data_IF_411752204449
#
_entry.id   IF_411752204449
#
_cell.length_a   1.000
_cell.length_b   1.000
_cell.length_c   1.000
_cell.angle_alpha   90.00
_cell.angle_beta   90.00
_cell.angle_gamma   90.00
#
_symmetry.space_group_name_H-M   'P 1'
#
loop_
_entity.id
_entity.type
_entity.pdbx_description
1 polymer ?
#
# COMPACT_ATOMS: atom_id res chain seq x y z
N UNK A 1 6.90 -4.15 -22.19
CA UNK A 1 5.64 -4.38 -21.33
C UNK A 1 5.63 -4.39 -20.16
N UNK A 2 6.18 -5.64 -19.36
CA UNK A 2 6.24 -5.99 -18.30
C UNK A 2 7.60 -5.91 -17.51
N UNK A 3 8.91 -5.10 -18.10
CA UNK A 3 9.81 -4.65 -17.43
C UNK A 3 9.37 -3.33 -16.39
N UNK A 4 8.43 -3.04 -16.43
CA UNK A 4 7.77 -1.68 -15.44
C UNK A 4 7.14 -1.79 -14.31
N UNK A 5 6.84 -3.64 -14.05
CA UNK A 5 6.24 -3.81 -12.95
C UNK A 5 7.61 -3.66 -11.89
N UNK A 6 7.37 -3.01 -11.42
CA UNK A 6 8.69 -2.82 -10.36
C UNK A 6 7.21 -3.74 -8.44
N UNK A 7 8.08 -4.84 -8.06
CA UNK A 7 7.49 -5.20 -6.76
C UNK A 7 7.93 -4.62 -6.07
N UNK A 8 6.87 -3.89 -5.78
CA UNK A 8 6.86 -3.09 -4.62
C UNK A 8 8.02 -1.85 -4.62
N UNK A 9 7.63 -0.27 -4.72
CA UNK A 9 8.27 0.71 -4.71
C UNK A 9 9.05 1.43 -3.40
N UNK A 10 9.49 -0.35 -2.43
CA UNK A 10 10.41 -0.16 -1.92
C UNK A 10 11.85 0.88 -2.20
N UNK A 11 12.29 1.53 -1.69
CA UNK A 11 13.51 2.14 -1.51
C UNK A 11 14.41 2.19 -0.34
N UNK A 12 15.65 0.78 -0.99
CA UNK A 12 16.36 0.93 0.45
C UNK A 12 16.95 2.33 0.85
N UNK A 13 16.88 1.87 2.17
CA UNK A 13 17.87 3.41 2.92
C UNK A 13 17.86 3.24 4.78
N UNK A 14 18.84 3.94 4.88
CA UNK A 14 19.32 3.56 6.45
C UNK A 14 18.79 4.79 7.44
N UNK A 15 18.11 5.41 7.35
CA UNK A 15 16.96 6.62 7.95
C UNK A 15 16.18 6.04 9.29
N UNK A 16 15.97 6.59 9.96
CA UNK A 16 15.25 6.28 11.22
C UNK A 16 14.00 5.31 10.58
N UNK A 17 13.44 6.46 9.64
CA UNK A 17 12.06 5.46 9.33
C UNK A 17 11.86 3.96 8.60
N UNK A 18 13.63 3.74 7.45
CA UNK A 18 13.46 2.34 7.65
C UNK A 18 14.29 1.33 8.41
N UNK A 19 14.41 1.57 9.56
CA UNK A 19 14.83 1.12 11.23
C UNK A 19 13.96 0.67 12.07
N UNK A 20 12.72 1.55 11.99
CA UNK A 20 11.38 0.94 12.53
C UNK A 20 10.95 -0.44 11.91
N UNK A 21 10.08 -1.04 12.93
CA UNK A 21 9.63 -2.49 13.05
C UNK A 21 8.65 -2.56 12.36
N UNK A 22 8.43 -3.17 11.26
CA UNK A 22 7.22 -3.01 10.48
C UNK A 22 5.94 -3.24 10.96
N UNK A 23 5.74 -3.88 12.34
CA UNK A 23 4.74 -3.96 13.29
C UNK A 23 4.26 -2.15 13.62
N UNK A 24 5.43 -1.25 13.80
CA UNK A 24 5.20 0.01 14.50
C UNK A 24 4.38 0.84 13.21
N UNK A 25 5.42 1.01 11.94
CA UNK A 25 5.12 1.10 10.90
C UNK A 25 3.36 1.05 10.58
N UNK A 26 3.03 -0.13 10.21
CA UNK A 26 1.70 -0.53 10.24
C UNK A 26 0.31 0.36 11.36
N UNK A 27 0.91 -0.27 12.48
CA UNK A 27 0.03 0.80 13.50
C UNK A 27 -0.08 2.13 13.34
N UNK A 28 1.55 2.77 13.20
CA UNK A 28 1.11 4.16 12.80
C UNK A 28 0.70 4.79 11.44
N UNK A 29 0.52 3.99 10.35
CA UNK A 29 -0.36 4.18 9.10
C UNK A 29 -1.82 4.16 9.45
N UNK A 30 -2.13 3.11 10.43
CA UNK A 30 -3.46 3.39 10.96
C UNK A 30 -4.08 4.48 11.76
N UNK A 31 -2.74 4.81 12.66
CA UNK A 31 -3.23 6.05 13.64
C UNK A 31 -2.96 6.96 12.52
N UNK A 32 -2.45 7.42 11.77
CA UNK A 32 -2.60 8.39 10.99
C UNK A 32 -3.81 8.48 9.58
N UNK A 33 -4.38 7.24 9.35
CA UNK A 33 -5.60 7.43 8.42
C UNK A 33 -6.61 7.83 9.61
N UNK A 34 -7.06 7.17 11.08
CA UNK A 34 -8.39 7.64 11.71
C UNK A 34 -7.79 8.84 11.95
N UNK A 35 -6.38 9.59 12.28
CA UNK A 35 -6.46 11.09 12.72
C UNK A 35 -6.81 11.63 11.68
N UNK A 36 -6.38 11.67 10.50
CA UNK A 36 -6.52 12.32 9.18
C UNK A 36 -8.39 12.15 8.83
N UNK A 37 -9.10 11.26 9.13
CA UNK A 37 -10.33 11.03 9.12
C UNK A 37 -10.97 11.88 9.91
N UNK A 38 -10.49 12.21 11.39
CA UNK A 38 -11.03 13.10 12.15
C UNK A 38 -10.75 14.30 12.25
N UNK A 39 -9.95 14.99 11.42
CA UNK A 39 -9.39 16.15 11.14
C UNK A 39 -10.61 17.10 10.72
N UNK A 40 -10.92 18.33 11.33
CA UNK A 40 -11.82 19.04 11.07
C UNK A 40 -11.58 20.58 11.23
N UNK A 41 -11.50 21.41 9.78
CA UNK A 41 -11.07 22.64 9.81
C UNK A 41 -9.32 22.97 9.37
N UNK A 42 -9.57 24.16 9.23
CA UNK A 42 -7.95 24.52 8.50
C UNK A 42 -6.73 24.04 9.38
N UNK A 43 -6.47 24.45 10.63
CA UNK A 43 -6.05 24.14 11.46
C UNK A 43 -5.27 22.70 11.86
N UNK A 44 -6.29 21.77 11.80
CA UNK A 44 -6.14 20.67 11.80
C UNK A 44 -5.65 19.73 10.71
N UNK A 45 -5.89 20.53 9.36
CA UNK A 45 -5.28 19.82 8.23
C UNK A 45 -3.63 20.66 8.02
N UNK A 46 -3.55 21.59 7.96
CA UNK A 46 -2.15 22.33 8.63
C UNK A 46 -0.87 21.59 9.62
N UNK A 47 -1.70 21.15 10.73
CA UNK A 47 -0.77 20.47 11.53
C UNK A 47 -0.80 18.99 10.77
N UNK A 48 -1.24 17.91 10.21
CA UNK A 48 -1.48 16.96 9.19
C UNK A 48 -0.49 17.23 8.32
N UNK A 49 -0.67 18.36 7.64
CA UNK A 49 0.33 18.54 6.59
C UNK A 49 1.54 18.72 7.08
N UNK A 50 1.92 19.41 8.42
CA UNK A 50 3.60 19.44 8.76
C UNK A 50 4.14 17.94 9.66
N UNK A 51 3.05 17.58 9.85
CA UNK A 51 3.04 16.04 10.29
C UNK A 51 3.80 15.25 9.54
N UNK A 52 3.72 15.28 8.47
CA UNK A 52 3.28 14.61 7.16
C UNK A 52 4.77 14.94 6.49
N UNK A 53 5.00 16.25 6.03
CA UNK A 53 6.53 16.88 5.87
C UNK A 53 7.93 16.62 6.45
N UNK A 54 7.15 16.87 8.08
CA UNK A 54 8.40 16.04 8.85
C UNK A 54 8.75 14.65 8.78
N UNK A 55 7.55 13.65 8.38
CA UNK A 55 7.89 12.57 8.34
C UNK A 55 8.57 12.18 6.85
N UNK A 56 8.12 12.78 5.84
CA UNK A 56 8.86 12.73 4.95
C UNK A 56 10.20 13.35 4.90
N UNK A 57 11.06 14.21 5.28
CA UNK A 57 11.99 14.70 5.67
C UNK A 57 13.12 13.90 6.23
N UNK A 58 12.16 13.37 7.30
CA UNK A 58 12.90 12.44 8.07
C UNK A 58 13.43 11.15 7.18
N UNK A 59 12.48 10.48 6.46
CA UNK A 59 12.43 9.56 5.26
C UNK A 59 13.48 9.83 4.89
N UNK A 60 13.85 11.13 4.26
CA UNK A 60 15.09 11.15 2.88
C UNK A 60 14.30 10.95 1.77
N UNK A 61 12.95 11.07 1.87
CA UNK A 61 12.08 10.37 0.35
C UNK A 61 11.74 11.77 -0.03
N UNK A 62 12.04 11.59 -1.65
CA UNK A 62 12.08 13.06 -2.56
C UNK A 62 10.90 13.09 -2.95
N UNK A 63 10.37 14.52 -2.68
CA UNK A 63 8.86 14.85 -2.69
C UNK A 63 8.78 14.34 -4.19
N UNK A 64 9.03 14.71 -5.39
CA UNK A 64 8.93 14.05 -6.66
C UNK A 64 8.18 12.32 -6.91
N UNK A 65 9.08 11.42 -5.96
CA UNK A 65 8.24 10.25 -5.87
C UNK A 65 7.15 10.32 -5.41
N UNK A 66 6.41 11.24 -4.19
CA UNK A 66 5.25 11.19 -3.58
C UNK A 66 4.63 12.18 -4.74
N UNK A 67 4.40 12.66 -5.46
CA UNK A 67 4.20 13.41 -6.78
C UNK A 67 3.73 12.57 -8.12
N UNK A 68 4.93 11.64 -7.92
CA UNK A 68 5.01 10.71 -9.00
C UNK A 68 3.60 9.71 -8.83
N UNK A 69 3.35 9.01 -7.58
CA UNK A 69 2.12 8.73 -7.00
C UNK A 69 0.64 9.07 -6.66
N UNK A 70 0.87 10.33 -7.48
CA UNK A 70 -0.13 11.03 -7.05
C UNK A 70 -0.74 11.00 -8.77
N UNK A 71 0.22 10.48 -9.51
CA UNK A 71 -0.35 10.72 -11.27
C UNK A 71 -1.45 10.29 -11.43
N UNK A 72 -2.08 8.81 -11.03
CA UNK A 72 -3.20 7.99 -12.08
C UNK A 72 -4.11 8.44 -10.57
N UNK A 73 -4.44 9.37 -9.47
CA UNK A 73 -5.49 9.44 -8.99
C UNK A 73 -5.51 10.81 -8.73
N UNK A 74 -4.95 12.23 -9.53
CA UNK A 74 -5.19 13.04 -9.69
C UNK A 74 -6.62 13.23 -10.66
N UNK A 75 -7.02 12.23 -11.50
CA UNK A 75 -8.42 12.43 -11.85
C UNK A 75 -9.55 12.35 -10.60
N UNK A 76 -9.18 11.54 -10.31
CA UNK A 76 -10.40 11.35 -8.81
C UNK A 76 -10.60 12.58 -8.45
N UNK A 77 -9.09 13.26 -7.77
CA UNK A 77 -8.91 14.75 -7.22
C UNK A 77 -9.76 15.36 -7.42
N UNK A 78 -9.83 15.69 -9.33
CA UNK A 78 -10.35 16.62 -9.53
C UNK A 78 -11.67 16.23 -9.61
N UNK A 79 -12.17 15.74 -9.58
CA UNK A 79 -13.72 14.85 -10.17
C UNK A 79 -14.48 14.63 -8.49
N UNK A 80 -13.72 14.72 -7.33
CA UNK A 80 -14.61 15.11 -6.13
C UNK A 80 -14.69 16.40 -6.12
N UNK A 81 -13.18 17.46 -6.14
CA UNK A 81 -13.40 18.59 -6.03
C UNK A 81 -14.62 19.41 -6.92
N UNK A 82 -14.78 18.86 -8.32
CA UNK A 82 -15.73 19.27 -8.91
C UNK A 82 -17.21 18.88 -8.16
N UNK A 83 -17.41 18.04 -8.11
CA UNK A 83 -18.58 16.82 -7.34
C UNK A 83 -18.99 18.24 -6.26
N UNK A 84 -17.38 18.27 -5.13
CA UNK A 84 -18.15 18.69 -3.89
C UNK A 84 -18.78 20.46 -4.48
N UNK A 85 -18.03 21.10 -5.24
CA UNK A 85 -18.06 22.34 -5.71
C UNK A 85 -19.96 22.32 -5.99
N UNK A 86 -20.31 21.41 -6.46
CA UNK A 86 -21.39 21.59 -7.51
C UNK A 86 -22.76 21.31 -6.84
N UNK A 87 -22.15 20.08 -5.95
CA UNK A 87 -23.24 19.34 -5.07
C UNK A 87 -23.49 19.95 -3.32
N UNK A 88 -22.95 20.66 -3.07
CA UNK A 88 -22.60 21.43 -1.78
C UNK A 88 -23.66 22.55 -1.47
N UNK A 89 -24.95 22.41 -0.77
CA UNK A 89 -25.54 23.70 -0.64
C UNK A 89 -24.99 24.33 0.45
N UNK A 90 -24.80 25.82 0.35
CA UNK A 90 -24.38 26.65 0.78
C UNK A 90 -25.14 28.07 0.64
N UNK A 91 -24.39 29.18 1.11
CA UNK A 91 -24.57 30.69 0.51
C UNK A 91 -23.85 30.98 -0.58
N UNK A 92 -24.38 30.99 -1.82
CA UNK A 92 -23.80 31.53 -2.95
C UNK A 92 -22.78 32.43 -3.08
N UNK A 93 -21.97 32.28 -4.18
CA UNK A 93 -20.87 33.45 -4.28
C UNK A 93 -21.39 34.41 -5.25
N UNK A 94 -22.13 33.84 -5.86
CA UNK A 94 -23.23 35.39 -6.52
C UNK A 94 -25.06 34.86 -6.87
N UNK A 95 -25.58 35.68 -6.66
CA UNK A 95 -26.81 35.33 -6.63
C UNK A 95 -27.44 35.00 -7.92
N UNK A 96 -28.02 33.27 -7.43
CA UNK A 96 -27.97 32.52 -9.30
C UNK A 96 -27.08 32.00 -9.84
N UNK A 97 -25.72 31.40 -8.72
CA UNK A 97 -25.12 30.60 -9.36
C UNK A 97 -25.22 29.49 -8.55
N UNK A 98 -24.48 28.29 -8.84
CA UNK A 98 -24.93 26.93 -8.22
C UNK A 98 -23.39 26.70 -7.22
N UNK A 99 -22.27 27.40 -7.01
CA UNK A 99 -21.02 27.50 -6.84
C UNK A 99 -21.14 28.21 -5.26
N UNK A 100 -21.14 27.67 -4.38
CA UNK A 100 -21.21 28.01 -3.08
C UNK A 100 -19.97 28.04 -2.05
N UNK A 101 -19.49 28.92 -1.16
CA UNK A 101 -18.38 29.11 -1.05
C UNK A 101 -17.86 27.68 0.16
N UNK A 102 -19.10 27.23 0.73
CA UNK A 102 -18.62 25.70 1.62
C UNK A 102 -18.38 24.97 0.42
N UNK A 103 -19.09 24.79 -0.68
CA UNK A 103 -18.47 23.54 -1.85
C UNK A 103 -17.13 24.07 -2.04
N UNK A 104 -16.67 25.05 -2.09
CA UNK A 104 -14.50 25.19 -2.77
C UNK A 104 -14.37 24.73 -1.54
N UNK A 105 -14.71 25.42 -0.38
CA UNK A 105 -14.06 24.93 1.07
C UNK A 105 -14.13 23.34 0.90
N UNK A 106 -14.88 22.72 1.27
CA UNK A 106 -15.03 21.12 1.42
C UNK A 106 -13.89 20.31 -0.18
N UNK A 107 -14.37 21.29 -1.29
CA UNK A 107 -13.82 20.91 -2.46
C UNK A 107 -12.11 20.69 -1.78
N UNK A 108 -11.93 21.85 -1.48
CA UNK A 108 -9.89 21.94 -1.21
C UNK A 108 -9.64 21.33 0.11
N UNK A 109 -10.55 21.23 1.18
CA UNK A 109 -10.23 20.35 2.42
C UNK A 109 -10.43 18.56 2.12
N UNK A 110 -11.47 18.51 1.04
CA UNK A 110 -11.20 16.78 0.13
C UNK A 110 -10.03 16.78 -0.50
N UNK A 111 -9.51 17.37 -1.48
CA UNK A 111 -8.62 17.42 -2.15
C UNK A 111 -7.32 16.64 -1.38
N UNK A 112 -7.43 17.64 -0.47
CA UNK A 112 -5.95 17.85 1.15
C UNK A 112 -6.14 16.74 1.12
N UNK A 113 -6.97 15.74 2.19
CA UNK A 113 -6.94 14.78 2.55
C UNK A 113 -6.88 13.92 1.72
N UNK A 114 -7.22 13.37 0.47
CA UNK A 114 -6.86 12.60 -0.57
C UNK A 114 -5.22 12.25 -0.30
N UNK A 115 -4.82 13.38 -1.18
CA UNK A 115 -3.48 13.74 -1.12
C UNK A 115 -2.71 13.25 0.24
N UNK A 116 -3.03 13.65 1.23
CA UNK A 116 -2.39 13.78 2.51
C UNK A 116 -2.65 11.76 2.85
N UNK A 117 -3.78 11.41 2.16
CA UNK A 117 -3.91 9.91 2.22
C UNK A 117 -2.66 9.37 1.89
N UNK A 118 -2.50 9.43 0.65
CA UNK A 118 -1.84 8.56 -0.55
C UNK A 118 -0.33 9.08 -0.03
N UNK A 119 0.12 10.39 0.34
CA UNK A 119 1.31 10.48 0.69
C UNK A 119 1.82 9.51 1.99
N UNK A 120 0.72 9.91 2.91
CA UNK A 120 0.70 8.94 4.40
C UNK A 120 1.42 7.17 4.07
N UNK A 121 0.44 6.69 3.16
CA UNK A 121 0.34 5.30 2.81
C UNK A 121 1.85 5.05 1.87
N UNK A 122 2.00 5.73 1.09
CA UNK A 122 3.38 5.67 0.57
C UNK A 122 4.35 5.76 1.55
N UNK A 123 4.82 6.31 2.17
CA UNK A 123 5.46 6.52 2.95
C UNK A 123 5.73 5.07 4.13
N UNK A 124 4.78 4.24 3.69
CA UNK A 124 4.63 2.91 4.57
C UNK A 124 5.82 2.32 3.17
N UNK A 125 5.08 2.34 2.51
CA UNK A 125 5.54 1.47 0.86
C UNK A 125 6.79 1.79 0.43
N UNK A 126 7.37 2.99 0.64
CA UNK A 126 8.50 3.32 0.12
C UNK A 126 9.64 3.08 1.38
N UNK A 127 9.31 2.47 2.87
CA UNK A 127 9.65 3.06 3.74
C UNK A 127 10.32 1.36 4.21
N UNK A 128 9.34 0.21 3.74
CA UNK A 128 9.02 -0.96 3.84
C UNK A 128 8.62 -2.15 3.02
N UNK A 129 10.12 -2.89 2.85
CA UNK A 129 9.79 -4.27 2.04
C UNK A 129 9.03 -5.33 1.94
N UNK A 130 8.28 -5.48 0.76
CA UNK A 130 6.85 -6.19 1.22
C UNK A 130 6.97 -7.59 1.90
N UNK A 131 7.90 -7.78 1.91
CA UNK A 131 8.20 -9.32 2.84
C UNK A 131 8.72 -9.12 4.34
N UNK A 132 9.18 -8.05 4.70
CA UNK A 132 9.11 -7.20 5.90
C UNK A 132 7.67 -7.13 6.23
N UNK A 133 6.72 -6.31 5.13
CA UNK A 133 5.33 -5.73 5.54
C UNK A 133 4.49 -7.25 6.16
N UNK A 134 4.80 -8.13 5.25
CA UNK A 134 4.31 -9.85 5.63
C UNK A 134 4.10 -10.04 6.68
N UNK A 135 5.81 -10.24 7.19
CA UNK A 135 6.14 -10.74 8.65
C UNK A 135 5.61 -9.59 9.40
N UNK A 136 5.61 -8.57 9.40
CA UNK A 136 4.65 -7.65 10.19
C UNK A 136 3.23 -7.85 10.57
N UNK A 137 2.64 -7.91 9.88
CA UNK A 137 1.53 -8.37 9.13
C UNK A 137 0.87 -9.41 9.75
N UNK A 138 1.85 -10.74 9.89
CA UNK A 138 1.69 -11.73 10.78
C UNK A 138 1.61 -12.34 12.36
N UNK A 139 2.81 -11.33 12.61
CA UNK A 139 2.63 -10.72 14.58
C UNK A 139 1.46 -10.23 14.88
N UNK A 140 1.01 -9.11 13.89
CA UNK A 140 -0.27 -8.23 14.54
C UNK A 140 -1.15 -9.02 14.32
N UNK A 141 -1.89 -9.98 13.46
CA UNK A 141 -2.53 -10.66 13.16
C UNK A 141 -2.56 -11.93 14.11
N UNK A 142 -1.63 -12.28 14.39
CA UNK A 142 -1.52 -13.27 15.56
C UNK A 142 -2.78 -13.70 16.98
N UNK A 143 -2.95 -12.33 17.32
CA UNK A 143 -4.47 -12.57 18.08
C UNK A 143 -5.67 -13.50 17.73
N UNK A 144 -5.82 -12.82 16.18
CA UNK A 144 -6.46 -14.20 15.35
C UNK A 144 -6.64 -15.77 15.02
N UNK A 145 -5.19 -16.24 15.75
CA UNK A 145 -5.26 -17.99 15.64
C UNK A 145 -6.24 -18.21 16.84
N UNK A 146 -6.83 -17.35 17.83
CA UNK A 146 -7.76 -17.91 19.12
C UNK A 146 -8.99 -18.22 17.99
N UNK A 147 -9.24 -17.38 16.87
CA UNK A 147 -10.70 -17.72 16.36
C UNK A 147 -10.23 -18.43 14.75
N UNK A 148 -9.46 -19.64 15.07
CA UNK A 148 -8.70 -20.78 14.25
C UNK A 148 -8.50 -19.66 12.96
N UNK A 149 -8.63 -18.72 12.67
CA UNK A 149 -7.76 -18.03 11.66
C UNK A 149 -6.10 -18.79 11.52
N UNK A 150 -6.19 -19.48 10.19
CA UNK A 150 -4.63 -19.87 9.77
C UNK A 150 -3.48 -18.92 9.30
N UNK A 151 -3.25 -18.04 10.37
CA UNK A 151 -2.36 -16.58 10.10
C UNK A 151 -1.07 -16.80 9.62
N UNK A 152 -0.33 -17.92 10.30
CA UNK A 152 0.63 -18.33 9.77
C UNK A 152 1.22 -19.29 8.54
N UNK A 153 0.12 -20.04 8.03
CA UNK A 153 -0.05 -20.58 6.70
C UNK A 153 -0.37 -19.51 5.65
N UNK A 154 -1.10 -18.49 6.09
CA UNK A 154 -1.23 -17.52 5.22
C UNK A 154 -0.33 -16.68 4.87
N UNK A 155 0.66 -16.01 5.70
CA UNK A 155 1.72 -15.66 6.08
C UNK A 155 2.89 -16.48 5.17
N UNK A 156 2.91 -17.68 5.41
CA UNK A 156 3.90 -18.42 4.54
C UNK A 156 3.28 -18.21 3.15
N UNK A 157 2.23 -18.70 2.63
CA UNK A 157 1.93 -18.50 1.27
C UNK A 157 2.07 -16.72 0.84
N UNK A 158 1.64 -15.97 1.51
CA UNK A 158 1.85 -14.78 1.01
C UNK A 158 3.36 -14.53 0.66
N UNK A 159 4.30 -15.08 2.13
CA UNK A 159 6.19 -14.80 1.70
C UNK A 159 6.65 -15.76 0.48
N UNK A 160 5.48 -16.94 -0.14
CA UNK A 160 6.10 -18.17 -1.25
C UNK A 160 5.81 -17.04 -2.56
N UNK A 161 4.56 -16.44 -2.45
CA UNK A 161 4.02 -16.13 -3.94
C UNK A 161 4.77 -14.77 -3.67
N UNK A 162 5.37 -13.75 -2.84
CA UNK A 162 5.81 -12.44 -3.38
C UNK A 162 7.34 -12.90 -3.95
N UNK A 163 8.25 -13.97 -3.49
CA UNK A 163 9.15 -14.83 -4.17
C UNK A 163 8.95 -15.25 -5.46
N UNK A 164 8.16 -15.89 -5.53
CA UNK A 164 7.70 -16.14 -7.06
C UNK A 164 7.57 -15.27 -7.94
N UNK A 165 6.79 -14.10 -7.83
CA UNK A 165 5.98 -13.53 -8.28
C UNK A 165 7.54 -12.87 -9.53
N UNK A 166 8.36 -12.27 -9.23
CA UNK A 166 9.79 -12.04 -10.51
C UNK A 166 10.12 -12.97 -11.36
N UNK A 167 10.01 -14.94 -10.80
CA UNK A 167 10.61 -15.62 -11.59
C UNK A 167 9.33 -15.92 -12.33
N UNK A 168 7.85 -15.88 -11.67
CA UNK A 168 7.07 -15.83 -13.17
C UNK A 168 6.85 -14.87 -14.10
N UNK A 169 7.19 -13.32 -13.82
CA UNK A 169 7.68 -12.41 -14.84
C UNK A 169 8.45 -12.74 -15.70
N UNK A 170 10.02 -13.44 -15.45
CA UNK A 170 10.88 -13.81 -16.13
C UNK A 170 10.44 -15.17 -17.19
N UNK A 171 9.39 -15.76 -16.41
CA UNK A 171 9.22 -16.69 -17.50
C UNK A 171 8.08 -16.39 -18.20
N UNK A 172 7.06 -15.58 -17.75
CA UNK A 172 5.90 -14.76 -18.68
C UNK A 172 6.79 -14.45 -20.04
N UNK A 173 7.76 -13.67 -20.00
CA UNK A 173 8.79 -12.89 -20.98
C UNK A 173 9.12 -13.98 -21.78
N UNK A 174 9.66 -15.19 -21.18
CA UNK A 174 10.35 -15.94 -22.10
C UNK A 174 9.30 -17.07 -23.03
N UNK A 175 8.36 -16.97 -22.62
CA UNK A 175 6.92 -17.67 -23.07
C UNK A 175 6.42 -16.78 -24.01
N UNK A 176 6.21 -15.91 -23.79
CA UNK A 176 5.82 -14.76 -24.79
C UNK A 176 6.64 -14.18 -26.44
N UNK A 177 8.39 -14.63 -25.79
CA UNK A 177 8.99 -14.30 -26.68
C UNK A 177 8.99 -15.63 -27.90
N UNK A 178 8.71 -16.55 -26.75
CA UNK A 178 8.66 -17.88 -27.71
C UNK A 178 7.44 -18.09 -28.66
N UNK A 179 6.38 -17.42 -28.05
CA UNK A 179 4.99 -17.37 -28.60
C UNK A 179 5.03 -16.58 -30.21
N UNK A 180 5.80 -15.37 -29.82
CA UNK A 180 5.85 -14.31 -31.03
C UNK A 180 6.71 -15.15 -31.57
N UNK A 181 8.04 -15.44 -31.77
CA UNK A 181 8.75 -15.99 -32.40
C UNK A 181 7.64 -17.09 -33.66
N UNK A 182 6.78 -17.68 -32.96
CA UNK A 182 5.87 -18.73 -33.64
C UNK A 182 4.74 -17.79 -34.32
N UNK A 183 4.92 -17.03 -34.58
CA UNK A 183 3.99 -16.06 -35.03
C UNK A 183 2.92 -15.59 -34.45
N UNK A 184 2.64 -15.55 -33.17
CA UNK A 184 1.73 -15.13 -32.21
C UNK A 184 1.75 -14.03 -32.20
N UNK A 185 0.37 -12.80 -32.11
CA UNK A 185 0.47 -11.64 -32.68
C UNK A 185 -0.66 -11.00 -30.90
N UNK A 186 -0.33 -10.27 -30.10
CA UNK A 186 -0.61 -10.04 -28.87
C UNK A 186 -1.15 -8.67 -29.18
N UNK A 187 -0.62 -7.77 -30.10
CA UNK A 187 -1.03 -6.27 -30.31
C UNK A 187 -2.64 -5.97 -30.79
N UNK A 188 -2.78 -6.97 -32.45
CA UNK A 188 -3.49 -6.09 -32.84
C UNK A 188 -4.53 -7.25 -32.84
N UNK A 189 -5.82 -6.66 -33.08
CA UNK A 189 -7.27 -7.54 -33.12
C UNK A 189 -8.06 -7.20 -32.41
N UNK A 190 -9.95 -7.47 -32.14
CA UNK A 190 -10.42 -7.40 -31.16
C UNK A 190 -10.15 -7.56 -29.28
N UNK A 191 -10.93 -7.23 -28.48
CA UNK A 191 -10.22 -7.71 -27.00
C UNK A 191 -10.45 -9.21 -27.01
N UNK A 192 -11.50 -9.52 -27.87
CA UNK A 192 -11.73 -11.35 -27.54
C UNK A 192 -10.31 -12.23 -28.24
N UNK A 193 -10.02 -11.58 -29.37
CA UNK A 193 -8.85 -12.03 -30.25
C UNK A 193 -7.77 -11.97 -29.40
N UNK A 194 -7.36 -10.64 -28.28
CA UNK A 194 -6.23 -10.54 -27.74
C UNK A 194 -6.85 -11.53 -26.55
N UNK A 195 -7.39 -11.33 -26.39
CA UNK A 195 -7.68 -12.35 -24.92
C UNK A 195 -7.39 -13.97 -25.30
N UNK A 196 -7.54 -14.17 -26.37
CA UNK A 196 -7.58 -15.89 -27.13
C UNK A 196 -6.53 -15.76 -27.34
N UNK A 197 -5.52 -14.73 -27.80
CA UNK A 197 -4.02 -14.90 -27.80
C UNK A 197 -3.17 -14.83 -26.64
N UNK A 198 -3.59 -14.43 -25.59
CA UNK A 198 -3.07 -15.18 -24.17
C UNK A 198 -3.36 -16.24 -23.54
N UNK A 199 -4.04 -17.05 -24.17
CA UNK A 199 -4.26 -18.48 -23.78
C UNK A 199 -3.00 -19.51 -23.84
N UNK A 200 -2.19 -19.29 -24.79
CA UNK A 200 -0.70 -19.91 -25.30
C UNK A 200 0.05 -19.71 -24.12
N UNK A 201 -0.21 -18.74 -23.18
CA UNK A 201 0.78 -17.81 -22.19
C UNK A 201 0.51 -18.74 -20.93
N UNK A 202 -0.71 -18.49 -21.27
CA UNK A 202 -1.58 -18.84 -19.45
C UNK A 202 -1.27 -20.30 -19.46
N UNK A 203 -1.78 -21.00 -20.34
CA UNK A 203 -1.72 -22.66 -19.86
C UNK A 203 -0.23 -23.04 -19.37
N UNK A 204 1.28 -22.86 -19.89
CA UNK A 204 2.21 -23.09 -20.04
C UNK A 204 2.55 -22.44 -18.64
N UNK A 205 2.24 -21.10 -18.45
CA UNK A 205 2.69 -20.77 -17.17
C UNK A 205 1.85 -21.54 -15.61
N UNK A 206 0.62 -22.06 -15.41
CA UNK A 206 -0.26 -22.69 -15.09
C UNK A 206 0.57 -24.10 -14.85
N UNK A 207 0.69 -24.95 -16.08
CA UNK A 207 1.52 -25.92 -15.91
C UNK A 207 3.19 -26.06 -14.98
N UNK A 208 3.85 -24.86 -16.00
CA UNK A 208 5.09 -24.50 -14.63
C UNK A 208 4.31 -23.97 -12.99
N UNK A 209 3.97 -23.44 -13.10
CA UNK A 209 3.49 -23.20 -11.45
C UNK A 209 2.95 -23.87 -10.54
N UNK A 210 1.99 -24.88 -11.26
CA UNK A 210 1.44 -26.43 -10.46
C UNK A 210 2.95 -27.38 -10.17
N UNK A 211 3.41 -27.43 -11.20
CA UNK A 211 4.99 -28.26 -11.14
C UNK A 211 6.05 -27.88 -9.86
N UNK A 212 5.99 -26.30 -9.54
CA UNK A 212 6.85 -25.84 -9.04
C UNK A 212 6.51 -25.68 -7.41
N UNK A 213 5.01 -26.06 -7.33
CA UNK A 213 4.19 -26.10 -6.12
C UNK A 213 4.45 -27.27 -5.28
N UNK A 214 4.43 -28.46 -6.66
CA UNK A 214 4.70 -29.89 -5.84
C UNK A 214 6.09 -29.79 -5.55
N UNK A 215 6.96 -29.54 -6.38
CA UNK A 215 9.03 -29.61 -6.38
C UNK A 215 8.82 -28.82 -4.70
N UNK A 216 8.21 -27.68 -4.57
CA UNK A 216 8.42 -27.66 -3.33
C UNK A 216 7.63 -27.61 -1.86
N UNK A 217 6.28 -28.54 -2.17
CA UNK A 217 5.70 -29.27 -1.05
C UNK A 217 6.81 -30.33 -1.02
N UNK A 218 7.23 -31.28 -2.15
CA UNK A 218 8.14 -32.57 -1.45
C UNK A 218 9.45 -32.05 -1.11
N UNK A 219 10.10 -30.59 -1.34
CA UNK A 219 11.18 -29.70 -0.70
C UNK A 219 10.96 -29.42 0.67
N UNK A 220 9.33 -29.35 1.03
CA UNK A 220 9.18 -29.35 2.42
C UNK A 220 9.07 -30.30 3.65
N UNK A 221 8.36 -31.08 2.62
CA UNK A 221 7.26 -32.26 3.28
C UNK A 221 8.92 -33.53 3.82
N UNK A 222 10.30 -33.23 2.91
CA UNK A 222 11.53 -33.82 3.18
C UNK A 222 12.79 -32.82 4.08
N UNK A 223 11.99 -31.72 4.21
CA UNK A 223 12.63 -31.12 5.64
C UNK A 223 11.56 -31.26 7.10
N UNK A 224 10.77 -32.08 6.85
CA UNK A 224 9.84 -32.26 7.84
C UNK A 224 8.79 -30.96 8.67
N UNK A 225 8.33 -30.32 7.49
CA UNK A 225 7.04 -29.43 7.64
C UNK A 225 5.55 -30.18 7.82
N UNK A 226 5.82 -29.93 9.20
CA UNK A 226 4.09 -30.48 9.36
C UNK A 226 3.25 -28.72 10.13
N UNK A 227 3.39 -28.10 9.20
CA UNK A 227 3.01 -26.84 9.37
C UNK A 227 3.05 -26.12 10.84
N UNK A 228 2.39 -24.91 11.31
CA UNK A 228 3.41 -24.35 11.93
C UNK A 228 3.33 -24.13 13.76
N UNK A 229 2.63 -25.19 13.89
CA UNK A 229 2.69 -25.60 15.60
C UNK A 229 4.07 -25.75 15.89
N UNK A 230 4.94 -25.53 17.07
CA UNK A 230 5.62 -25.76 17.68
C UNK A 230 7.42 -25.19 17.22
N UNK A 231 6.98 -24.30 16.10
CA UNK A 231 8.14 -23.99 15.29
C UNK A 231 8.36 -22.53 16.02
N UNK A 232 9.88 -22.05 15.52
CA UNK A 232 10.78 -20.89 15.89
C UNK A 232 10.91 -20.36 15.02
N UNK A 233 10.99 -19.10 14.67
CA UNK A 233 11.56 -18.28 14.03
C UNK A 233 13.02 -17.87 13.67
N UNK A 234 13.82 -18.16 12.43
CA UNK A 234 14.97 -18.00 12.36
C UNK A 234 15.24 -16.43 12.50
N UNK A 235 14.70 -15.71 11.87
CA UNK A 235 14.58 -13.87 11.70
C UNK A 235 13.46 -13.57 13.42
N UNK A 236 14.13 -12.61 13.94
CA UNK A 236 12.84 -12.39 15.00
C UNK A 236 12.95 -11.28 14.84
N UNK A 237 11.37 -10.70 14.92
CA UNK A 237 11.28 -9.14 14.76
C UNK A 237 11.21 -8.36 16.15
N UNK A 238 12.04 -7.50 16.41
CA UNK A 238 12.53 -6.87 17.95
C UNK A 238 11.88 -5.88 17.75
N UNK A 239 11.18 -4.79 18.77
CA UNK A 239 10.67 -4.20 18.93
C UNK A 239 12.01 -3.14 19.56
N UNK A 240 12.42 -2.00 18.99
CA UNK A 240 13.95 -1.37 19.45
C UNK A 240 12.61 -0.07 20.45
N UNK A 241 14.03 0.73 21.51
CA UNK A 241 13.40 2.12 22.00
C UNK A 241 12.82 3.12 20.87
N UNK A 242 13.22 3.24 20.04
CA UNK A 242 12.86 4.01 18.79
C UNK A 242 11.33 3.76 18.41
N UNK A 243 11.02 2.86 18.35
CA UNK A 243 9.65 1.74 17.88
C UNK A 243 8.22 2.28 18.63
N UNK A 244 9.29 1.83 20.41
CA UNK A 244 7.86 2.87 21.23
C UNK A 244 7.83 4.29 21.66
N UNK A 245 9.22 5.19 21.00
CA UNK A 245 9.38 6.45 20.94
C UNK A 245 7.90 7.07 19.13
N UNK A 246 7.91 5.77 19.03
CA UNK A 246 7.32 6.36 17.43
C UNK A 246 5.94 6.04 18.00
N UNK A 247 5.48 5.26 18.46
CA UNK A 247 4.43 4.54 19.23
C UNK A 247 3.84 5.90 19.77
N UNK A 248 4.74 6.53 20.51
CA UNK A 248 4.22 7.43 21.87
C UNK A 248 4.02 8.69 20.64
N UNK A 249 4.00 9.16 19.57
CA UNK A 249 4.04 10.06 19.12
C UNK A 249 3.01 10.19 18.03
N UNK A 250 2.86 8.53 17.88
CA UNK A 250 1.57 8.34 17.28
C UNK A 250 0.79 8.48 17.96
N UNK A 251 0.72 8.43 19.16
CA UNK A 251 -1.02 8.40 19.88
C UNK A 251 -0.97 10.43 20.53
N UNK A 252 0.23 10.94 20.33
CA UNK A 252 0.38 12.39 20.81
C UNK A 252 -0.33 13.00 19.40
N UNK A 253 -0.26 12.33 18.44
CA UNK A 253 -0.56 12.76 16.93
C UNK A 253 -2.51 13.19 17.21
N UNK A 254 -2.30 11.60 17.72
CA UNK A 254 -4.10 11.58 17.66
C UNK A 254 -4.93 12.67 18.60
N UNK A 255 -4.24 12.38 19.66
CA UNK A 255 -4.70 13.52 21.06
C UNK A 255 -4.58 14.95 20.76
N UNK A 256 -3.60 15.33 20.15
CA UNK A 256 -3.62 16.39 19.55
C UNK A 256 -5.05 16.87 18.42
N UNK A 257 -5.36 15.64 17.46
CA UNK A 257 -6.27 15.84 16.25
C UNK A 257 -7.91 16.05 17.07
N UNK A 258 -7.80 15.13 18.31
CA UNK A 258 -9.09 15.33 19.18
C UNK A 258 -9.03 16.35 19.54
N UNK A 259 -8.24 17.30 19.89
CA UNK A 259 -8.18 18.49 20.71
C UNK A 259 -8.57 19.54 20.27
N UNK A 260 -7.88 19.65 18.72
CA UNK A 260 -8.39 20.68 17.68
C UNK A 260 -9.46 20.52 17.17
N UNK A 261 -10.23 19.15 16.83
CA UNK A 261 -11.46 18.60 16.92
C UNK A 261 -12.39 19.15 18.03
N UNK A 262 -12.06 19.70 19.01
CA UNK A 262 -13.25 19.71 20.08
C UNK A 262 -13.28 20.77 20.25
N UNK A 263 -12.17 22.26 20.24
CA UNK A 263 -11.91 23.24 19.75
C UNK A 263 -12.58 23.87 18.37
N UNK A 264 -13.15 23.27 17.42
CA UNK A 264 -14.01 23.66 16.27
C UNK A 264 -12.78 24.16 15.50
N UNK A 265 -11.49 23.57 15.39
CA UNK A 265 -10.17 23.81 14.31
C UNK A 265 -9.88 23.00 13.68
#
# INVERSE_FOLDING_TARGET
MLKDITLGQYFPGDTVAHRLDPRTKLLLVIVYIVGLFNAVGWWSYAFVVVITGLCMAVSKIRPAAAFKGLKPVIFIIILTALLNIFYTKGTPIIEGWIITWEGIEKAVMMSVRIILLIVGTFLLTYTTSPIALTDGLEILLNPLKKIKVPVHEMSMMMSMALRFIPTLIEETDKIMSAQKARGADFETGNLMQRAKALLPILVPLFVSSFRRADELAVAMESRCYHGGKGRTRMKTLRMQGIDFLALFLGAAFLAAIFVLKRFGL
#
